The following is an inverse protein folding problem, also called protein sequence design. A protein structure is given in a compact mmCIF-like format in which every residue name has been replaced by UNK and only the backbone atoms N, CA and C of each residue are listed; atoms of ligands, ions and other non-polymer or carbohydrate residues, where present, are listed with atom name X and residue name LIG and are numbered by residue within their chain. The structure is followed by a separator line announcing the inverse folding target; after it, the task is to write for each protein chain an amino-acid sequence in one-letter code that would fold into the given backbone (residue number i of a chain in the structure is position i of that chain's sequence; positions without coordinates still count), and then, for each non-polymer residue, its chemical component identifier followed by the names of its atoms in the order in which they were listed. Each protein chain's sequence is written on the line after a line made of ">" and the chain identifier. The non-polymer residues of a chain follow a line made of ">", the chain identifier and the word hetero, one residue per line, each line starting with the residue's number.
data_IF_611880892267
#
_entry.id   IF_611880892267
#
_cell.length_a   1.000
_cell.length_b   1.000
_cell.length_c   1.000
_cell.angle_alpha   90.00
_cell.angle_beta   90.00
_cell.angle_gamma   90.00
#
_symmetry.space_group_name_H-M   'P 1'
#
loop_
_entity.id
_entity.type
_entity.pdbx_description
1 polymer ?
#
# COMPACT_ATOMS: atom_id res chain seq x y z
N UNK A 1 -19.85 -9.12 -8.22
CA UNK A 1 -18.95 -8.63 -8.25
C UNK A 1 -17.91 -9.32 -7.51
N UNK A 2 -16.48 -9.57 -7.89
CA UNK A 2 -15.77 -10.31 -6.75
C UNK A 2 -15.13 -9.03 -6.33
N UNK A 3 -14.59 -9.49 -4.89
CA UNK A 3 -13.88 -8.41 -4.09
C UNK A 3 -12.06 -8.07 -5.01
N UNK A 4 -11.81 -6.93 -4.62
CA UNK A 4 -10.20 -6.83 -4.98
C UNK A 4 -9.69 -6.95 -4.32
N UNK A 5 -8.57 -8.37 -4.39
CA UNK A 5 -7.66 -7.93 -3.19
C UNK A 5 -5.72 -7.11 -3.63
N UNK A 6 -5.96 -6.35 -2.65
CA UNK A 6 -4.37 -5.66 -2.04
C UNK A 6 -3.90 -5.95 -1.14
N UNK A 7 -2.51 -5.91 -1.63
CA UNK A 7 -1.49 -5.81 -0.57
C UNK A 7 -0.77 -5.12 -0.42
N UNK A 8 -0.78 -4.37 1.39
CA UNK A 8 -0.35 -3.15 1.60
C UNK A 8 0.76 -3.80 2.41
N UNK A 9 1.87 -3.07 1.91
CA UNK A 9 3.07 -3.06 2.65
C UNK A 9 3.66 -2.73 3.63
N UNK A 10 3.69 -3.29 4.93
CA UNK A 10 3.48 -2.57 6.21
C UNK A 10 3.52 -3.71 7.04
N UNK A 11 4.65 -3.57 8.11
CA UNK A 11 5.12 -4.17 9.49
C UNK A 11 3.88 -3.58 10.24
N UNK A 12 3.40 -2.69 10.66
CA UNK A 12 2.89 -1.67 11.44
C UNK A 12 1.49 -1.97 11.50
N UNK A 13 0.58 -2.75 12.23
CA UNK A 13 -0.84 -3.36 12.39
C UNK A 13 -2.02 -1.58 12.73
N UNK A 14 -1.29 -0.77 13.27
CA UNK A 14 -1.78 0.71 13.16
C UNK A 14 -1.94 1.18 11.87
N UNK A 15 -1.36 1.47 10.67
CA UNK A 15 -1.40 1.72 9.33
C UNK A 15 -2.15 1.01 8.77
N UNK A 16 -2.15 -0.19 9.10
CA UNK A 16 -2.90 -1.30 8.08
C UNK A 16 -4.25 -0.96 8.75
N UNK A 17 -5.02 -0.58 9.87
CA UNK A 17 -5.97 -0.36 10.24
C UNK A 17 -6.84 0.86 9.73
N UNK A 18 -5.70 1.75 10.00
CA UNK A 18 -6.31 3.26 9.37
C UNK A 18 -6.55 3.04 7.50
N UNK A 19 -5.56 2.22 6.62
CA UNK A 19 -5.73 1.78 5.17
C UNK A 19 -6.73 1.35 4.99
N UNK A 20 -7.23 -0.47 5.98
CA UNK A 20 -8.61 -0.22 5.93
C UNK A 20 -9.48 0.38 6.44
N UNK A 21 -9.57 1.45 7.21
CA UNK A 21 -10.55 1.93 7.44
C UNK A 21 -10.90 3.03 6.45
N UNK A 22 -9.75 3.53 5.47
CA UNK A 22 -10.10 4.46 4.07
C UNK A 22 -10.93 3.90 2.78
N UNK A 23 -9.89 3.02 2.69
CA UNK A 23 -10.19 1.99 1.69
C UNK A 23 -11.30 1.37 1.61
N UNK A 24 -12.61 0.86 2.90
CA UNK A 24 -13.41 0.31 3.11
C UNK A 24 -14.73 1.38 3.09
N UNK A 25 -14.15 2.32 3.35
CA UNK A 25 -15.21 3.38 3.04
C UNK A 25 -15.62 3.93 1.38
N UNK A 26 -16.61 3.31 1.07
CA UNK A 26 -17.39 3.67 0.32
C UNK A 26 -18.43 2.27 -0.17
N UNK A 27 -19.42 2.06 0.49
CA UNK A 27 -20.57 0.70 0.42
C UNK A 27 -21.85 1.60 -0.14
N UNK A 28 -22.20 3.06 0.13
CA UNK A 28 -23.09 3.32 0.18
C UNK A 28 -23.87 3.29 -1.81
N UNK A 29 -23.43 3.00 -2.70
CA UNK A 29 -23.58 3.50 -3.80
C UNK A 29 -23.11 1.61 -4.97
N UNK A 30 -24.04 1.35 -5.61
CA UNK A 30 -24.37 0.47 -6.44
C UNK A 30 -23.31 0.39 -6.99
N UNK A 31 -22.19 0.93 -7.15
CA UNK A 31 -20.69 0.78 -7.91
C UNK A 31 -19.40 0.26 -7.25
N UNK A 32 -19.98 0.30 -5.91
CA UNK A 32 -18.91 0.33 -4.54
C UNK A 32 -17.81 -0.85 -4.90
N UNK A 33 -16.73 -1.01 -4.97
CA UNK A 33 -15.30 -1.51 -5.81
C UNK A 33 -15.26 -2.23 -3.68
N UNK A 34 -15.42 -3.14 -3.82
CA UNK A 34 -15.66 -4.13 -2.31
C UNK A 34 -13.40 -4.59 -2.46
N UNK A 35 -12.40 -3.77 -1.72
CA UNK A 35 -11.57 -4.19 -2.01
C UNK A 35 -11.08 -4.56 -0.52
N UNK A 36 -10.54 -5.65 -0.55
CA UNK A 36 -9.71 -6.75 0.71
C UNK A 36 -8.16 -6.46 0.75
N UNK A 37 -7.84 -5.95 1.94
CA UNK A 37 -6.19 -5.33 2.13
C UNK A 37 -6.08 -5.87 3.37
N UNK A 38 -4.71 -6.85 2.57
CA UNK A 38 -4.10 -7.69 3.45
C UNK A 38 -2.63 -6.72 3.84
N UNK A 39 -1.75 -7.39 5.15
CA UNK A 39 -0.61 -6.69 4.90
C UNK A 39 0.35 -7.88 4.92
N UNK A 40 1.44 -7.24 4.02
CA UNK A 40 2.65 -8.39 3.98
C UNK A 40 3.81 -7.27 4.60
N UNK A 41 4.76 -7.55 5.34
CA UNK A 41 6.03 -7.09 6.16
C UNK A 41 7.17 -7.72 5.00
N UNK A 42 7.59 -6.66 3.57
CA UNK A 42 8.69 -7.15 3.17
C UNK A 42 9.94 -6.39 3.04
N UNK A 43 11.24 -6.88 3.34
CA UNK A 43 12.47 -5.65 3.01
C UNK A 43 12.40 -5.74 2.06
N UNK A 44 12.19 -4.38 1.38
CA UNK A 44 12.25 -4.07 0.24
C UNK A 44 13.99 -2.69 0.21
N UNK A 45 14.36 -2.67 -0.99
CA UNK A 45 15.10 -1.87 -1.38
C UNK A 45 15.00 -0.34 -0.68
N UNK A 46 16.22 0.39 -0.30
CA UNK A 46 16.32 1.52 -0.06
C UNK A 46 16.77 2.36 -0.60
N UNK A 47 16.18 2.74 -1.47
CA UNK A 47 16.70 3.33 -2.71
C UNK A 47 17.07 4.99 -2.09
N UNK A 48 17.98 5.80 -2.78
CA UNK A 48 18.35 7.04 -2.59
C UNK A 48 17.77 7.58 -4.04
N UNK A 49 17.13 8.87 -3.56
CA UNK A 49 16.58 10.24 -4.50
C UNK A 49 15.36 11.24 -4.24
N UNK A 50 14.49 11.38 -5.39
CA UNK A 50 13.50 11.80 -5.04
C UNK A 50 12.39 11.19 -4.44
N UNK A 51 11.94 11.71 -3.52
CA UNK A 51 10.54 10.89 -3.17
C UNK A 51 9.64 10.33 -4.06
N UNK A 52 9.16 10.63 -4.88
CA UNK A 52 8.54 10.11 -6.17
C UNK A 52 9.29 8.66 -6.57
N UNK A 53 10.32 8.92 -6.77
CA UNK A 53 11.31 8.08 -7.52
C UNK A 53 11.79 6.31 -6.03
N UNK A 54 11.96 6.74 -4.61
CA UNK A 54 11.77 6.01 -3.86
C UNK A 54 10.56 5.39 -4.04
N UNK A 55 9.09 6.06 -3.72
CA UNK A 55 7.95 5.53 -4.04
C UNK A 55 7.94 4.43 -4.95
N UNK A 56 8.43 5.15 -6.56
CA UNK A 56 7.91 4.29 -7.51
C UNK A 56 8.85 2.78 -7.47
N UNK A 57 10.01 2.83 -7.01
CA UNK A 57 11.08 1.85 -7.19
C UNK A 57 10.15 0.78 -5.73
N UNK A 58 10.32 1.21 -4.60
CA UNK A 58 9.69 0.75 -3.29
C UNK A 58 8.38 -0.05 -3.83
N UNK A 59 7.53 0.26 -4.65
CA UNK A 59 6.14 -0.08 -5.25
C UNK A 59 6.37 -0.72 -6.24
N UNK A 60 7.01 -0.76 -6.88
CA UNK A 60 7.76 -1.55 -7.85
C UNK A 60 8.40 -3.24 -7.06
N UNK A 61 9.51 -2.81 -6.74
CA UNK A 61 9.63 -3.83 -6.33
C UNK A 61 8.98 -5.06 -4.88
N UNK A 62 8.19 -4.11 -4.28
CA UNK A 62 7.02 -5.13 -3.48
C UNK A 62 6.14 -5.60 -4.77
N UNK A 63 5.61 -5.17 -5.73
CA UNK A 63 4.67 -6.08 -6.46
C UNK A 63 5.29 -7.09 -7.00
N UNK A 64 7.02 -6.91 -7.27
CA UNK A 64 7.41 -8.10 -7.89
C UNK A 64 7.47 -9.55 -7.12
N UNK A 65 7.95 -8.82 -6.12
CA UNK A 65 8.11 -9.89 -4.66
C UNK A 65 6.53 -10.52 -4.35
N UNK A 66 5.53 -9.83 -4.46
CA UNK A 66 3.86 -10.25 -4.17
C UNK A 66 4.00 -11.02 -5.26
N UNK A 67 4.16 -10.70 -6.54
CA UNK A 67 3.27 -11.28 -7.89
C UNK A 67 1.74 -11.01 -7.60
N UNK A 68 1.56 -9.78 -7.48
CA UNK A 68 -0.04 -9.17 -7.48
C UNK A 68 -0.43 -7.55 -7.06
N UNK A 69 -0.97 -6.83 -7.25
CA UNK A 69 -1.63 -5.83 -6.40
C UNK A 69 -1.35 -5.46 -5.05
N UNK A 70 -0.34 -4.17 -5.05
CA UNK A 70 0.36 -4.20 -3.66
C UNK A 70 0.07 -2.56 -3.84
N UNK A 71 0.19 -1.87 -2.80
CA UNK A 71 0.15 -0.36 -1.86
C UNK A 71 1.79 -0.54 -0.80
N UNK A 72 2.33 0.37 -1.11
CA UNK A 72 3.70 0.81 -0.37
C UNK A 72 4.12 2.69 0.24
N UNK A 73 4.24 2.58 1.69
CA UNK A 73 4.39 4.24 2.36
C UNK A 73 5.40 4.71 2.22
N UNK A 74 5.98 5.55 1.87
CA UNK A 74 7.04 6.32 1.71
C UNK A 74 7.20 7.52 2.42
N UNK A 75 7.87 7.84 3.48
CA UNK A 75 8.08 8.71 4.06
C UNK A 75 9.13 9.38 4.46
N UNK A 76 9.39 10.90 4.32
CA UNK A 76 10.33 11.48 4.29
C UNK A 76 10.35 12.93 4.61
N UNK A 77 11.37 13.66 5.56
CA UNK A 77 11.86 13.83 6.45
C UNK A 77 12.37 15.60 6.15
N UNK A 78 12.38 16.76 5.35
CA UNK A 78 13.30 17.82 5.66
C UNK A 78 13.66 18.06 7.25
N UNK A 79 14.99 17.85 6.71
CA UNK A 79 15.71 18.85 8.25
C UNK A 79 15.34 20.36 7.67
N UNK A 80 15.08 21.09 8.94
CA UNK A 80 14.59 22.78 8.36
C UNK A 80 15.84 23.12 8.46
#
# INVERSE_FOLDING_TARGET
>A
MGALKLVFVTGNANKLREVKKILSTDVSSEDSLKIEVDSKALDLPEVQGSTQDVAREKSRAAAKLIGGPCITEASFSFAK
#
